data_IF_907647465715
#
_entry.id   IF_907647465715
#
_cell.length_a   1.000
_cell.length_b   1.000
_cell.length_c   1.000
_cell.angle_alpha   90.00
_cell.angle_beta   90.00
_cell.angle_gamma   90.00
#
_symmetry.space_group_name_H-M   'P 1'
#
loop_
_entity.id
_entity.type
_entity.pdbx_description
1 polymer ?
#
# COMPACT_ATOMS: atom_id res chain seq x y z
N UNK A 1 -40.50 68.99 -17.28
CA UNK A 1 -39.58 67.94 -17.63
C UNK A 1 -38.94 67.90 -15.99
N UNK A 2 -38.97 66.68 -15.75
CA UNK A 2 -37.85 66.32 -14.73
C UNK A 2 -38.60 65.51 -13.53
N UNK A 3 -38.52 63.60 -14.30
CA UNK A 3 -39.52 63.16 -13.15
C UNK A 3 -38.33 62.39 -12.15
N UNK A 4 -38.34 62.40 -10.92
CA UNK A 4 -37.31 62.07 -9.53
C UNK A 4 -38.31 60.54 -9.74
N UNK A 5 -37.82 60.07 -10.51
CA UNK A 5 -38.05 58.13 -9.91
C UNK A 5 -37.42 57.52 -9.21
N UNK A 6 -36.87 57.99 -7.84
CA UNK A 6 -36.34 57.25 -6.78
C UNK A 6 -36.77 55.78 -6.72
N UNK A 7 -36.43 54.95 -7.82
CA UNK A 7 -36.32 52.99 -7.01
C UNK A 7 -36.02 52.80 -6.05
N UNK A 8 -36.93 52.29 -4.92
CA UNK A 8 -36.57 51.85 -3.67
C UNK A 8 -35.57 50.77 -3.85
N UNK A 9 -34.36 50.76 -3.13
CA UNK A 9 -33.03 49.80 -3.03
C UNK A 9 -34.33 48.70 -2.29
N UNK A 10 -33.77 48.08 -2.99
CA UNK A 10 -34.67 46.27 -2.85
C UNK A 10 -33.76 46.05 -1.84
N UNK A 11 -34.29 45.67 -0.25
CA UNK A 11 -33.38 45.32 1.23
C UNK A 11 -33.01 43.96 0.84
N UNK A 12 -32.16 43.08 0.54
CA UNK A 12 -31.61 41.79 0.40
C UNK A 12 -31.86 40.85 1.36
N UNK A 13 -33.11 40.72 2.10
CA UNK A 13 -33.48 40.13 3.48
C UNK A 13 -34.88 39.60 3.37
N UNK A 14 -35.05 38.11 3.81
CA UNK A 14 -36.33 37.28 3.77
C UNK A 14 -36.66 37.01 2.28
N UNK A 15 -36.27 36.03 1.26
CA UNK A 15 -36.84 35.23 0.88
C UNK A 15 -37.06 34.05 1.59
N UNK A 16 -37.73 33.31 2.17
CA UNK A 16 -37.94 32.08 3.03
C UNK A 16 -37.59 31.30 1.35
N UNK A 17 -36.00 31.02 0.82
CA UNK A 17 -35.34 30.63 0.18
C UNK A 17 -35.99 29.13 0.08
N UNK A 18 -36.39 29.23 -1.23
CA UNK A 18 -36.93 27.87 -1.23
C UNK A 18 -35.62 27.02 -1.94
N UNK A 19 -35.30 25.52 -1.09
CA UNK A 19 -34.24 25.33 -1.69
C UNK A 19 -34.59 23.62 -2.42
N UNK A 20 -33.84 23.51 -3.61
CA UNK A 20 -34.05 22.25 -4.40
C UNK A 20 -33.12 21.41 -4.03
N UNK A 21 -33.62 20.25 -3.83
CA UNK A 21 -32.88 19.12 -3.98
C UNK A 21 -32.46 18.83 -5.71
N UNK A 22 -31.21 18.73 -6.06
CA UNK A 22 -30.50 18.24 -7.14
C UNK A 22 -29.78 17.06 -7.21
N UNK A 23 -30.05 16.66 -8.23
CA UNK A 23 -29.53 14.94 -8.42
C UNK A 23 -28.21 14.64 -9.59
N UNK A 24 -27.51 14.99 -9.11
CA UNK A 24 -26.44 14.93 -10.24
C UNK A 24 -25.95 13.64 -10.73
N UNK A 25 -24.65 13.41 -11.13
CA UNK A 25 -24.05 11.88 -11.63
C UNK A 25 -23.48 11.37 -10.34
N UNK A 26 -22.64 12.23 -9.54
CA UNK A 26 -22.24 11.59 -8.67
C UNK A 26 -22.57 11.98 -7.01
N UNK A 27 -23.45 13.04 -6.86
CA UNK A 27 -23.62 13.38 -5.73
C UNK A 27 -25.18 13.69 -6.38
N UNK A 28 -25.97 13.76 -4.52
CA UNK A 28 -27.29 14.68 -4.27
C UNK A 28 -26.92 15.76 -3.79
N UNK A 29 -27.36 17.15 -3.69
CA UNK A 29 -26.76 18.71 -3.10
C UNK A 29 -27.82 18.88 -3.21
N UNK A 30 -27.90 20.15 -2.10
CA UNK A 30 -29.03 21.18 -2.47
C UNK A 30 -28.63 22.57 -2.96
N UNK A 31 -29.54 23.17 -3.32
CA UNK A 31 -29.21 24.35 -4.46
C UNK A 31 -30.34 25.43 -3.79
N UNK A 32 -29.45 26.51 -3.25
CA UNK A 32 -30.36 27.70 -2.76
C UNK A 32 -30.82 28.05 -4.20
N UNK A 33 -32.18 28.90 -3.75
CA UNK A 33 -32.92 29.75 -4.90
C UNK A 33 -31.75 30.81 -5.52
N UNK A 34 -32.06 30.43 -6.75
CA UNK A 34 -31.45 31.87 -7.58
C UNK A 34 -29.97 31.32 -7.71
N UNK A 35 -29.32 30.72 -7.19
CA UNK A 35 -27.72 29.64 -6.96
C UNK A 35 -27.79 28.92 -8.35
N UNK A 36 -26.79 29.22 -8.77
CA UNK A 36 -26.03 28.54 -9.80
C UNK A 36 -24.68 27.56 -9.81
N UNK A 37 -25.17 26.30 -10.01
CA UNK A 37 -24.19 25.07 -10.12
C UNK A 37 -22.98 26.01 -11.09
N UNK A 38 -21.77 25.72 -10.76
CA UNK A 38 -20.60 25.71 -11.44
C UNK A 38 -20.02 24.90 -11.73
N UNK A 39 -19.68 23.83 -10.57
CA UNK A 39 -19.38 22.21 -11.26
C UNK A 39 -19.92 21.68 -10.61
N UNK A 40 -20.50 20.67 -11.35
CA UNK A 40 -21.06 19.02 -10.88
C UNK A 40 -19.98 18.04 -11.32
N UNK A 41 -19.18 17.92 -10.61
CA UNK A 41 -18.10 16.59 -11.09
C UNK A 41 -17.64 15.61 -10.48
N UNK A 42 -17.22 14.86 -10.75
CA UNK A 42 -16.46 13.52 -9.96
C UNK A 42 -16.19 13.50 -8.24
N UNK A 43 -15.58 14.47 -8.48
CA UNK A 43 -14.28 15.44 -7.32
C UNK A 43 -15.09 16.24 -6.71
N UNK A 44 -15.82 16.78 -6.80
CA UNK A 44 -16.40 18.34 -6.54
C UNK A 44 -17.47 18.43 -6.90
N UNK A 45 -18.68 19.34 -6.56
CA UNK A 45 -19.76 20.08 -6.76
C UNK A 45 -18.95 21.92 -6.29
N UNK A 46 -19.75 23.05 -6.94
CA UNK A 46 -19.68 24.00 -6.58
C UNK A 46 -20.60 25.09 -6.83
N UNK A 47 -21.06 26.01 -6.00
CA UNK A 47 -22.29 26.39 -6.28
C UNK A 47 -21.82 28.12 -6.06
N UNK A 48 -22.84 28.92 -6.60
CA UNK A 48 -22.19 30.44 -6.50
C UNK A 48 -23.43 31.15 -6.44
N UNK A 49 -23.51 32.08 -5.58
CA UNK A 49 -25.15 32.92 -5.43
C UNK A 49 -24.94 33.78 -6.84
N UNK A 50 -25.83 34.35 -6.82
CA UNK A 50 -26.46 34.98 -8.32
C UNK A 50 -25.70 36.17 -8.58
N UNK A 51 -25.17 36.90 -7.65
CA UNK A 51 -24.13 38.21 -7.49
C UNK A 51 -22.47 38.18 -7.56
N UNK A 52 -22.10 36.67 -7.15
CA UNK A 52 -21.05 35.96 -6.77
C UNK A 52 -20.21 36.33 -6.00
N UNK A 53 -21.00 36.98 -4.78
CA UNK A 53 -20.43 37.53 -3.45
C UNK A 53 -20.28 36.50 -2.95
N UNK A 54 -20.68 35.18 -3.08
CA UNK A 54 -20.88 33.80 -1.97
C UNK A 54 -20.68 32.27 -2.87
N UNK A 55 -20.23 31.47 -2.04
CA UNK A 55 -19.69 30.56 -2.81
C UNK A 55 -20.06 29.11 -1.43
N UNK A 56 -20.25 27.67 -2.15
CA UNK A 56 -19.90 26.97 -1.48
C UNK A 56 -19.61 25.76 -2.22
N UNK A 57 -18.86 24.81 -2.08
CA UNK A 57 -17.37 23.70 -2.22
C UNK A 57 -18.10 22.21 -1.65
N UNK A 58 -18.39 21.55 -2.44
CA UNK A 58 -17.79 20.24 -1.36
C UNK A 58 -16.76 19.83 -2.38
N UNK A 59 -15.76 19.06 -1.69
CA UNK A 59 -14.59 18.49 -3.05
C UNK A 59 -14.11 17.37 -2.16
N UNK A 60 -13.79 16.07 -2.62
CA UNK A 60 -13.17 15.18 -2.30
C UNK A 60 -12.13 13.81 -2.86
N UNK A 61 -11.25 13.48 -2.05
CA UNK A 61 -10.03 12.69 -2.54
C UNK A 61 -9.96 11.37 -1.72
N UNK A 62 -10.28 10.25 -1.98
CA UNK A 62 -9.97 9.18 -1.95
C UNK A 62 -8.48 8.21 -2.22
N UNK A 63 -7.90 7.83 -1.33
CA UNK A 63 -6.63 7.03 -1.89
C UNK A 63 -5.20 7.61 -0.88
N UNK A 64 -5.76 9.07 -0.24
CA UNK A 64 -5.32 9.76 0.38
C UNK A 64 -3.75 9.30 1.58
N UNK A 65 -2.86 8.91 1.70
CA UNK A 65 -2.11 8.18 2.95
C UNK A 65 -2.90 8.10 4.53
N UNK A 66 -3.04 7.07 4.83
CA UNK A 66 -3.90 7.52 6.22
C UNK A 66 -3.33 8.18 7.78
N UNK A 67 -2.17 8.52 7.47
CA UNK A 67 -1.58 9.85 7.74
C UNK A 67 -1.50 11.52 7.47
N UNK A 68 -2.45 11.25 6.35
CA UNK A 68 -2.31 12.86 5.86
C UNK A 68 -2.80 13.83 6.14
N UNK A 69 -1.97 14.68 6.51
CA UNK A 69 -2.91 15.84 7.55
C UNK A 69 -4.14 16.64 6.87
N UNK A 70 -5.23 16.89 7.53
CA UNK A 70 -6.46 17.18 6.61
C UNK A 70 -6.72 18.55 6.81
N UNK A 71 -4.96 19.27 7.59
CA UNK A 71 -5.26 20.86 7.90
C UNK A 71 -4.67 21.21 5.95
N UNK A 72 -3.89 20.05 5.75
CA UNK A 72 -2.69 20.24 4.34
C UNK A 72 -3.76 20.29 3.52
N UNK A 73 -4.79 19.16 3.35
CA UNK A 73 -5.55 18.52 2.26
C UNK A 73 -6.83 20.28 2.36
N UNK A 74 -7.16 20.23 3.35
CA UNK A 74 -8.17 21.90 3.78
C UNK A 74 -7.39 23.02 2.51
N UNK A 75 -6.39 23.05 3.13
CA UNK A 75 -5.19 24.21 2.26
C UNK A 75 -5.27 24.93 0.82
N UNK A 76 -4.66 23.33 0.62
CA UNK A 76 -4.06 22.38 -1.04
C UNK A 76 -5.39 22.96 -1.29
N UNK A 77 -7.05 22.63 -1.39
CA UNK A 77 -8.15 23.06 -1.74
C UNK A 77 -8.20 24.21 -1.92
N UNK A 78 -8.30 24.84 -0.55
CA UNK A 78 -8.64 26.50 -0.86
C UNK A 78 -7.37 27.42 -1.88
N UNK A 79 -6.22 26.90 -1.72
CA UNK A 79 -4.99 27.24 -2.61
C UNK A 79 -5.42 27.08 -4.03
N UNK A 80 -6.47 25.95 -4.65
CA UNK A 80 -7.01 25.80 -6.18
C UNK A 80 -7.60 26.84 -6.35
N UNK A 81 -8.63 27.73 -5.41
CA UNK A 81 -9.05 28.83 -5.77
C UNK A 81 -8.16 29.96 -6.44
N UNK A 82 -6.73 29.76 -5.93
CA UNK A 82 -5.77 30.73 -6.43
C UNK A 82 -6.49 32.40 -5.81
N UNK A 83 -6.71 32.03 -4.54
CA UNK A 83 -6.01 32.60 -3.57
C UNK A 83 -5.51 33.92 -3.43
N UNK A 84 -5.37 35.61 -2.61
CA UNK A 84 -4.32 35.80 -2.48
C UNK A 84 -4.25 35.86 -0.60
N UNK A 85 -3.26 35.86 0.28
CA UNK A 85 -3.09 36.18 1.35
C UNK A 85 -4.04 35.17 2.57
N UNK A 86 -4.58 33.97 1.76
CA UNK A 86 -4.92 32.90 2.45
C UNK A 86 -4.61 32.66 3.86
N UNK A 87 -5.42 32.79 4.61
CA UNK A 87 -5.00 32.67 6.41
C UNK A 87 -6.45 31.25 6.98
N UNK A 88 -5.64 30.88 7.64
CA UNK A 88 -6.62 30.00 7.97
C UNK A 88 -6.49 29.58 10.24
N UNK A 89 -7.55 29.79 10.79
CA UNK A 89 -7.39 29.28 11.81
C UNK A 89 -6.90 28.08 12.63
N UNK A 90 -6.89 27.68 13.89
CA UNK A 90 -6.33 27.12 14.57
C UNK A 90 -7.52 25.44 14.30
N UNK A 91 -7.41 24.36 13.88
CA UNK A 91 -8.78 23.25 14.14
C UNK A 91 -9.88 23.54 15.19
N UNK A 92 -10.68 23.34 15.00
CA UNK A 92 -12.11 22.91 16.27
C UNK A 92 -12.61 21.60 15.28
N UNK A 93 -12.57 20.78 16.46
CA UNK A 93 -13.49 19.21 16.00
C UNK A 93 -14.54 19.47 15.62
N UNK A 94 -15.01 19.03 14.96
CA UNK A 94 -16.51 18.88 14.21
C UNK A 94 -17.14 17.90 13.59
N UNK A 95 -18.97 18.07 13.94
CA UNK A 95 -19.50 16.83 13.31
C UNK A 95 -19.23 16.30 12.31
N UNK A 96 -18.77 14.61 11.80
CA UNK A 96 -18.23 14.73 10.03
C UNK A 96 -19.37 14.10 9.85
N UNK A 97 -19.27 14.42 8.46
CA UNK A 97 -20.97 14.12 7.04
C UNK A 97 -20.72 12.47 7.51
N UNK A 98 -21.88 11.79 7.41
CA UNK A 98 -21.91 10.81 7.19
C UNK A 98 -21.27 9.55 6.26
N UNK A 99 -20.68 8.69 6.54
CA UNK A 99 -19.44 7.94 6.10
C UNK A 99 -18.58 7.84 6.70
N UNK A 100 -17.94 9.22 7.49
CA UNK A 100 -16.74 9.59 7.58
C UNK A 100 -16.76 9.30 9.09
N UNK A 101 -15.85 9.11 9.78
CA UNK A 101 -15.29 8.55 11.25
C UNK A 101 -15.05 10.23 12.38
N UNK A 102 -14.02 11.16 11.31
CA UNK A 102 -13.54 12.52 12.54
C UNK A 102 -13.53 13.47 11.26
N UNK A 103 -13.80 14.37 11.95
CA UNK A 103 -13.89 16.01 11.54
C UNK A 103 -13.77 17.31 12.22
N UNK A 104 -12.86 17.97 11.30
CA UNK A 104 -12.23 19.27 11.83
C UNK A 104 -12.99 20.47 11.01
N UNK A 105 -12.86 21.99 11.40
CA UNK A 105 -13.19 22.64 10.99
C UNK A 105 -12.23 23.72 11.22
N UNK A 106 -11.87 25.07 10.18
CA UNK A 106 -11.44 26.01 10.29
C UNK A 106 -12.28 27.12 9.86
N UNK A 107 -11.82 28.45 11.01
CA UNK A 107 -12.24 29.98 9.99
C UNK A 107 -11.20 29.97 8.81
N UNK A 108 -11.53 30.51 7.72
CA UNK A 108 -10.55 30.94 6.82
C UNK A 108 -10.80 32.10 6.60
N UNK A 109 -9.71 33.22 6.05
CA UNK A 109 -10.24 34.49 5.06
C UNK A 109 -8.85 34.58 3.50
N UNK A 110 -9.26 35.46 2.98
CA UNK A 110 -8.43 35.04 1.59
C UNK A 110 -8.53 36.77 1.07
N UNK A 111 -8.09 37.02 0.16
CA UNK A 111 -8.58 37.77 -1.30
C UNK A 111 -8.71 37.00 -2.56
N UNK A 112 -9.40 37.68 -3.02
CA UNK A 112 -10.07 37.34 -4.45
C UNK A 112 -10.20 38.47 -5.17
N UNK A 113 -9.33 39.32 -6.01
CA UNK A 113 -9.47 39.88 -7.25
C UNK A 113 -9.30 41.63 -6.54
N UNK A 114 -8.82 41.99 -4.93
CA UNK A 114 -8.38 42.23 -4.24
C UNK A 114 -10.04 42.72 -2.92
N UNK A 115 -10.94 41.55 -3.51
CA UNK A 115 -12.48 41.68 -2.41
C UNK A 115 -11.74 40.74 -1.91
N UNK A 116 -11.99 41.37 -0.02
CA UNK A 116 -11.84 40.35 1.27
C UNK A 116 -12.79 39.91 0.86
N UNK A 117 -12.40 38.01 1.40
CA UNK A 117 -13.47 36.97 1.92
C UNK A 117 -13.28 36.43 2.82
N UNK A 118 -14.15 35.92 3.66
CA UNK A 118 -13.94 34.62 4.94
C UNK A 118 -15.07 33.61 4.31
N UNK A 119 -14.60 32.47 5.12
CA UNK A 119 -15.35 32.01 5.09
C UNK A 119 -15.35 30.46 6.21
N UNK A 120 -15.96 29.56 6.75
CA UNK A 120 -15.38 28.17 7.18
C UNK A 120 -15.48 27.14 6.03
N UNK A 121 -14.53 26.04 6.33
CA UNK A 121 -14.10 25.01 6.01
C UNK A 121 -13.83 23.63 6.98
N UNK A 122 -14.70 22.49 6.42
CA UNK A 122 -14.67 21.65 7.47
C UNK A 122 -14.06 20.45 6.28
N UNK A 123 -13.36 19.74 6.88
CA UNK A 123 -12.51 18.74 6.91
C UNK A 123 -12.99 16.94 7.70
N UNK A 124 -13.74 16.25 6.66
CA UNK A 124 -14.43 14.90 6.94
C UNK A 124 -13.64 13.81 6.49
N UNK A 125 -12.94 13.04 7.18
CA UNK A 125 -11.94 11.62 6.97
C UNK A 125 -12.92 10.42 7.37
N UNK A 126 -12.46 9.35 6.37
CA UNK A 126 -13.13 8.41 5.95
C UNK A 126 -11.42 7.36 6.05
N UNK A 127 -11.42 6.71 7.55
CA UNK A 127 -10.46 5.99 7.39
C UNK A 127 -10.71 4.33 6.71
N UNK A 128 -9.62 3.66 5.96
CA UNK A 128 -9.58 2.30 5.23
C UNK A 128 -8.37 1.78 5.16
N UNK A 129 -8.12 0.45 5.07
CA UNK A 129 -6.77 -0.15 5.26
C UNK A 129 -5.50 0.85 4.37
N UNK A 130 -5.05 0.94 5.29
CA UNK A 130 -3.38 1.94 5.02
C UNK A 130 -3.59 3.23 3.63
N UNK A 131 -5.10 3.46 3.84
CA UNK A 131 -5.71 5.09 3.08
C UNK A 131 -6.55 5.78 3.69
N UNK A 132 -6.93 6.84 3.04
CA UNK A 132 -7.86 7.11 3.82
C UNK A 132 -8.75 8.13 2.33
N UNK A 133 -10.33 8.76 2.62
CA UNK A 133 -10.74 9.66 1.96
C UNK A 133 -10.97 10.95 2.74
N UNK A 134 -10.93 11.87 2.13
CA UNK A 134 -10.86 12.97 2.56
C UNK A 134 -11.58 13.98 2.06
N UNK A 135 -13.21 14.81 2.47
CA UNK A 135 -13.78 15.66 2.07
C UNK A 135 -14.15 17.10 2.54
N UNK A 136 -13.77 17.67 1.77
CA UNK A 136 -13.66 19.39 2.21
C UNK A 136 -15.01 19.68 1.78
N UNK A 137 -15.66 20.22 2.74
CA UNK A 137 -16.93 21.14 2.74
C UNK A 137 -16.48 22.59 3.19
N UNK A 138 -16.29 23.92 2.27
CA UNK A 138 -16.84 24.97 2.71
C UNK A 138 -17.25 26.12 2.29
N UNK A 139 -17.92 26.97 2.98
CA UNK A 139 -18.96 27.97 2.48
C UNK A 139 -17.79 29.61 2.67
N UNK A 140 -17.94 30.24 1.65
CA UNK A 140 -17.66 31.47 2.08
C UNK A 140 -18.23 32.54 1.40
N UNK A 141 -17.72 34.15 1.49
CA UNK A 141 -18.51 35.28 0.75
C UNK A 141 -17.61 36.27 1.02
N UNK A 142 -18.06 37.64 0.39
CA UNK A 142 -17.29 38.82 0.74
C UNK A 142 -17.33 38.44 2.14
N UNK A 143 -16.09 39.48 2.66
CA UNK A 143 -16.39 39.75 4.23
C UNK A 143 -17.21 40.49 4.62
N UNK A 144 -18.04 41.74 3.77
CA UNK A 144 -19.48 42.18 3.79
C UNK A 144 -20.30 41.60 3.67
N UNK A 145 -21.02 40.79 3.93
CA UNK A 145 -21.66 39.95 3.67
C UNK A 145 -21.81 38.55 4.18
N UNK A 146 -20.45 38.27 5.45
CA UNK A 146 -20.73 36.93 5.20
C UNK A 146 -21.50 36.97 6.86
N UNK A 147 -22.09 38.41 7.76
CA UNK A 147 -23.25 38.19 8.55
C UNK A 147 -24.34 37.82 7.95
N UNK A 148 -24.66 37.67 6.75
CA UNK A 148 -26.06 37.45 6.39
C UNK A 148 -26.30 35.29 5.80
N UNK A 149 -25.07 35.22 5.64
CA UNK A 149 -24.79 33.82 5.06
C UNK A 149 -24.16 32.74 6.37
N UNK A 150 -23.90 32.96 7.53
CA UNK A 150 -22.90 32.30 8.27
C UNK A 150 -23.86 31.25 9.46
N UNK A 151 -24.75 32.00 9.40
CA UNK A 151 -25.76 31.18 10.07
C UNK A 151 -26.14 29.67 9.21
N UNK A 152 -26.16 29.73 7.62
CA UNK A 152 -26.98 28.67 7.27
C UNK A 152 -26.34 28.53 5.71
N UNK A 153 -25.27 29.01 5.63
CA UNK A 153 -24.41 29.24 4.14
C UNK A 153 -23.78 27.59 4.52
N UNK A 154 -23.05 27.46 5.96
CA UNK A 154 -22.06 26.05 6.32
C UNK A 154 -22.82 25.01 6.02
N UNK A 155 -24.44 25.25 6.36
CA UNK A 155 -25.25 23.82 6.55
C UNK A 155 -25.54 23.40 4.97
N UNK A 156 -25.62 24.54 4.11
CA UNK A 156 -25.84 23.99 2.99
C UNK A 156 -24.75 23.24 2.21
N UNK A 157 -23.00 23.72 2.41
CA UNK A 157 -21.95 23.10 1.66
C UNK A 157 -22.13 21.84 2.14
N UNK A 158 -22.81 21.80 3.74
CA UNK A 158 -22.87 20.40 4.46
C UNK A 158 -23.81 19.49 3.85
N UNK A 159 -24.87 20.01 2.97
CA UNK A 159 -25.95 18.81 2.31
C UNK A 159 -25.51 18.88 0.86
N UNK A 160 -24.63 17.72 1.42
CA UNK A 160 -24.03 16.97 0.03
C UNK A 160 -23.65 15.14 0.11
N UNK A 161 -24.06 14.65 -0.50
CA UNK A 161 -24.32 13.06 0.16
C UNK A 161 -23.72 12.77 -1.74
N UNK A 162 -22.85 11.95 -1.50
CA UNK A 162 -22.33 10.91 -2.48
C UNK A 162 -23.03 9.92 -3.04
N UNK A 163 -23.29 9.59 -4.41
CA UNK A 163 -24.44 8.29 -4.12
C UNK A 163 -24.39 8.01 -5.25
N UNK A 164 -22.75 7.90 -6.07
CA UNK A 164 -21.99 7.17 -6.51
C UNK A 164 -20.74 6.48 -5.78
N UNK A 165 -20.40 5.15 -6.41
CA UNK A 165 -18.89 4.11 -5.83
C UNK A 165 -17.70 5.25 -6.42
N UNK A 166 -18.01 5.87 -7.55
CA UNK A 166 -16.97 6.66 -8.29
C UNK A 166 -16.99 7.85 -7.78
N UNK A 167 -17.56 8.64 -6.82
CA UNK A 167 -17.73 9.63 -5.98
C UNK A 167 -16.32 9.42 -5.31
N UNK A 168 -15.66 11.03 -5.71
CA UNK A 168 -14.20 11.21 -4.99
C UNK A 168 -13.03 9.83 -5.62
N UNK A 169 -13.56 9.81 -6.30
CA UNK A 169 -12.36 8.55 -6.89
C UNK A 169 -12.22 7.09 -6.45
N UNK A 170 -12.88 6.82 -5.57
CA UNK A 170 -12.85 5.80 -4.88
C UNK A 170 -13.12 4.40 -5.68
N UNK A 171 -13.56 4.21 -6.61
CA UNK A 171 -13.62 3.10 -7.88
C UNK A 171 -12.30 2.77 -8.13
N UNK A 172 -10.94 3.95 -8.71
CA UNK A 172 -10.07 3.71 -8.97
C UNK A 172 -9.13 3.32 -8.30
N UNK A 173 -9.02 3.54 -6.47
CA UNK A 173 -8.93 3.22 -5.89
C UNK A 173 -8.85 1.71 -5.52
N UNK A 174 -10.50 1.29 -5.97
CA UNK A 174 -10.69 -0.27 -4.95
C UNK A 174 -10.12 -1.04 -7.05
N UNK A 175 -9.97 -0.64 -7.64
CA UNK A 175 -9.73 -1.34 -9.52
C UNK A 175 -8.03 -1.60 -8.61
N UNK A 176 -7.22 -0.54 -8.44
CA UNK A 176 -5.80 -0.64 -7.78
C UNK A 176 -5.72 -1.36 -6.30
N UNK A 177 -6.51 -1.60 -5.45
CA UNK A 177 -6.59 -2.20 -4.35
C UNK A 177 -6.80 -4.11 -4.84
N UNK A 178 -7.29 -3.99 -5.68
CA UNK A 178 -7.83 -5.54 -6.66
C UNK A 178 -6.45 -5.95 -6.90
N UNK A 179 -5.78 -5.14 -7.72
CA UNK A 179 -4.86 -5.63 -8.21
C UNK A 179 -3.49 -5.95 -7.29
N UNK A 180 -3.32 -5.07 -6.58
CA UNK A 180 -2.46 -5.44 -5.42
C UNK A 180 -3.03 -6.86 -4.55
N UNK A 181 -3.66 -6.73 -4.51
CA UNK A 181 -4.17 -7.77 -3.29
C UNK A 181 -3.66 -9.14 -4.24
N UNK A 182 -4.57 -9.09 -5.82
CA UNK A 182 -4.00 -10.55 -6.44
C UNK A 182 -2.40 -10.46 -6.41
N UNK A 183 -1.73 -9.04 -6.88
CA UNK A 183 -0.10 -9.07 -6.82
C UNK A 183 0.35 -9.65 -5.61
N UNK A 184 0.01 -9.35 -4.79
CA UNK A 184 0.09 -9.45 -3.63
C UNK A 184 0.04 -11.22 -2.83
N UNK A 185 -1.26 -11.44 -3.11
CA UNK A 185 -1.39 -12.69 -2.98
C UNK A 185 -0.92 -13.77 -3.75
N UNK A 186 -0.30 -13.83 -5.44
CA UNK A 186 0.62 -14.05 -5.99
C UNK A 186 2.04 -14.05 -5.42
N UNK A 187 2.65 -13.31 -5.10
CA UNK A 187 3.95 -13.38 -4.24
C UNK A 187 3.77 -13.78 -2.78
N UNK A 188 2.68 -13.85 -1.83
CA UNK A 188 2.82 -14.69 -0.88
C UNK A 188 3.06 -16.19 -0.94
N UNK A 189 2.44 -16.73 -2.44
CA UNK A 189 2.62 -18.14 -2.58
C UNK A 189 3.84 -18.71 -3.12
N UNK A 190 4.50 -17.80 -3.91
CA UNK A 190 5.75 -17.79 -4.36
C UNK A 190 6.39 -18.04 -3.00
N UNK A 191 6.60 -16.79 -2.01
CA UNK A 191 7.49 -17.11 -0.79
C UNK A 191 7.15 -18.26 -0.11
N UNK A 192 5.75 -18.82 0.04
CA UNK A 192 5.53 -20.14 0.61
C UNK A 192 6.42 -20.91 -0.11
N UNK A 193 5.83 -20.97 -1.42
CA UNK A 193 6.71 -22.32 -2.32
C UNK A 193 8.09 -22.09 -2.12
N UNK A 194 9.22 -21.33 -2.46
CA UNK A 194 10.10 -20.66 -2.55
C UNK A 194 11.06 -20.92 -0.53
N UNK A 195 10.13 -20.62 0.08
CA UNK A 195 10.59 -20.97 1.97
C UNK A 195 10.87 -22.58 2.22
N UNK A 196 10.03 -23.14 1.29
CA UNK A 196 9.76 -24.86 1.59
C UNK A 196 10.56 -25.41 0.66
N UNK A 197 10.95 -24.96 -0.22
CA UNK A 197 11.84 -25.65 -1.61
C UNK A 197 13.83 -25.27 -0.57
N UNK A 198 13.23 -23.58 -0.30
CA UNK A 198 14.59 -23.69 0.63
C UNK A 198 14.67 -24.71 1.80
N UNK A 199 13.85 -24.74 2.69
CA UNK A 199 14.00 -25.68 3.63
C UNK A 199 14.71 -26.92 3.66
N UNK A 200 13.87 -27.39 2.61
CA UNK A 200 14.49 -28.40 2.03
C UNK A 200 15.61 -29.08 1.64
N UNK A 201 15.77 -27.83 0.96
CA UNK A 201 17.51 -28.06 0.32
C UNK A 201 18.59 -27.81 1.92
N UNK A 202 17.96 -27.09 2.70
CA UNK A 202 19.34 -26.66 3.84
C UNK A 202 18.71 -27.82 4.71
N UNK A 203 17.91 -28.60 4.62
CA UNK A 203 17.51 -29.90 5.38
C UNK A 203 18.59 -30.81 4.48
N UNK A 204 18.48 -31.15 3.20
CA UNK A 204 19.32 -32.22 2.51
C UNK A 204 20.74 -31.66 2.98
N UNK A 205 21.33 -30.72 2.49
CA UNK A 205 22.49 -30.10 2.96
C UNK A 205 23.23 -30.52 4.15
N UNK A 206 22.12 -30.50 5.32
CA UNK A 206 23.00 -30.20 6.82
C UNK A 206 23.05 -32.44 6.80
N UNK A 207 21.71 -33.17 6.41
CA UNK A 207 21.70 -34.46 6.29
C UNK A 207 23.34 -35.16 5.49
N UNK A 208 23.67 -34.33 4.34
CA UNK A 208 24.74 -35.12 3.68
C UNK A 208 25.92 -34.35 4.21
N UNK A 209 26.17 -33.62 5.21
CA UNK A 209 26.90 -33.28 5.94
C UNK A 209 27.39 -34.07 6.88
N UNK A 210 26.45 -34.34 7.94
CA UNK A 210 26.17 -34.81 9.21
C UNK A 210 26.54 -36.44 8.84
N UNK A 211 26.05 -37.14 7.62
CA UNK A 211 26.49 -38.53 6.89
C UNK A 211 27.81 -38.61 6.54
N UNK A 212 28.88 -37.42 6.12
CA UNK A 212 30.12 -37.31 5.65
C UNK A 212 30.66 -37.62 7.10
N UNK A 213 30.63 -36.67 7.82
CA UNK A 213 30.89 -36.63 9.23
C UNK A 213 30.99 -37.66 10.11
N UNK A 214 30.09 -38.39 10.22
CA UNK A 214 29.60 -39.65 10.81
C UNK A 214 30.62 -40.48 10.16
N UNK A 215 30.51 -40.40 8.67
CA UNK A 215 31.32 -41.71 8.04
C UNK A 215 32.87 -41.24 8.22
N UNK A 216 33.68 -40.12 8.41
CA UNK A 216 34.89 -40.06 8.77
C UNK A 216 35.07 -40.32 9.98
N UNK A 217 34.34 -40.50 10.97
CA UNK A 217 33.96 -40.57 12.32
C UNK A 217 34.38 -42.06 12.97
N UNK A 218 33.52 -42.61 12.06
CA UNK A 218 33.61 -44.17 11.98
C UNK A 218 35.01 -44.37 11.28
N UNK A 219 35.70 -43.88 10.21
CA UNK A 219 36.77 -44.55 9.58
C UNK A 219 37.81 -43.98 11.16
N UNK A 220 37.53 -43.10 11.88
CA UNK A 220 38.75 -42.56 12.48
C UNK A 220 38.78 -43.05 13.98
N UNK A 221 37.47 -43.93 14.22
CA UNK A 221 37.33 -44.42 15.37
C UNK A 221 37.77 -46.04 15.33
N UNK A 222 37.43 -47.08 14.08
CA UNK A 222 38.05 -47.99 13.58
C UNK A 222 39.56 -48.40 13.38
N UNK A 223 39.82 -47.13 13.27
CA UNK A 223 41.40 -47.08 12.78
C UNK A 223 41.55 -47.68 11.07
N UNK A 224 40.33 -47.64 10.52
CA UNK A 224 40.51 -47.99 9.10
C UNK A 224 39.78 -47.45 8.02
N UNK A 225 39.89 -47.66 7.00
CA UNK A 225 39.58 -47.14 5.31
C UNK A 225 39.25 -47.51 4.92
N UNK A 226 37.83 -47.48 4.27
CA UNK A 226 37.15 -48.02 3.19
C UNK A 226 37.76 -47.52 1.96
N UNK A 227 37.41 -49.24 1.11
CA UNK A 227 38.15 -49.13 0.20
C UNK A 227 36.89 -50.07 -0.98
N UNK A 228 37.17 -49.58 -2.72
CA UNK A 228 35.71 -49.54 -3.42
C UNK A 228 36.56 -50.98 -3.94
N UNK A 229 35.80 -51.97 -4.15
CA UNK A 229 35.43 -53.50 -4.64
C UNK A 229 35.72 -53.08 -6.43
N UNK A 230 36.60 -53.50 -7.07
CA UNK A 230 36.42 -53.39 -8.68
C UNK A 230 35.56 -54.77 -8.81
N UNK A 231 34.84 -55.97 -8.30
CA UNK A 231 34.37 -56.94 -8.80
C UNK A 231 32.68 -56.68 -8.60
N UNK A 232 32.26 -55.57 -8.31
CA UNK A 232 31.18 -54.71 -8.20
C UNK A 232 30.08 -55.19 -6.74
N UNK A 233 30.86 -55.90 -5.71
CA UNK A 233 30.84 -56.63 -4.16
C UNK A 233 30.86 -54.55 -3.67
N UNK A 234 29.86 -54.31 -2.36
CA UNK A 234 30.13 -53.86 -1.32
C UNK A 234 31.67 -53.41 -1.17
N UNK A 235 31.42 -51.94 -0.65
CA UNK A 235 32.99 -51.61 0.12
C UNK A 235 33.26 -52.04 0.93
N UNK A 236 34.91 -52.37 1.38
CA UNK A 236 35.77 -52.85 2.71
C UNK A 236 36.02 -52.37 3.61
N UNK A 237 35.96 -52.16 4.02
CA UNK A 237 36.95 -51.21 5.46
C UNK A 237 38.15 -52.16 5.75
N UNK A 238 38.87 -51.68 5.70
CA UNK A 238 40.35 -52.41 5.48
C UNK A 238 41.38 -51.24 6.74
N UNK A 239 42.01 -51.81 7.30
CA UNK A 239 43.34 -51.44 8.17
C UNK A 239 44.00 -50.22 7.98
N UNK A 240 44.42 -49.05 8.61
CA UNK A 240 45.47 -48.21 8.37
C UNK A 240 46.57 -48.33 8.21
N UNK A 241 47.57 -50.06 8.39
CA UNK A 241 48.38 -50.39 8.16
C UNK A 241 49.34 -50.43 6.96
N UNK A 242 48.50 -50.26 5.94
CA UNK A 242 48.83 -50.35 4.24
C UNK A 242 48.30 -49.47 3.36
N UNK A 243 48.92 -48.72 2.67
CA UNK A 243 48.76 -47.78 2.04
C UNK A 243 48.00 -48.16 0.45
N UNK A 244 47.64 -49.60 0.09
CA UNK A 244 47.58 -49.70 -1.09
C UNK A 244 47.06 -51.12 -0.93
N UNK A 245 45.96 -51.44 -1.74
CA UNK A 245 45.14 -52.92 -1.59
C UNK A 245 44.99 -53.35 -2.46
N UNK A 246 45.00 -54.98 -2.83
CA UNK A 246 45.10 -55.34 -3.68
C UNK A 246 43.70 -56.65 -3.31
N UNK A 247 42.97 -56.96 -4.08
CA UNK A 247 42.13 -57.98 -4.16
C UNK A 247 41.78 -58.82 -5.25
N UNK A 248 41.27 -60.20 -5.24
CA UNK A 248 40.94 -61.28 -6.05
C UNK A 248 40.02 -61.59 -6.03
N UNK A 249 39.35 -62.41 -7.12
CA UNK A 249 37.88 -62.65 -7.54
C UNK A 249 37.43 -63.79 -6.17
N UNK A 250 38.44 -64.21 -5.53
CA UNK A 250 38.21 -65.54 -4.21
C UNK A 250 37.85 -64.35 -3.22
N UNK A 251 37.91 -63.19 -3.09
CA UNK A 251 38.21 -62.42 -2.11
C UNK A 251 39.24 -62.15 -1.05
N UNK A 252 40.14 -62.80 -1.34
CA UNK A 252 41.55 -62.98 -0.76
C UNK A 252 42.02 -61.27 -0.75
N UNK A 253 42.44 -60.50 0.05
CA UNK A 253 43.13 -59.22 0.64
C UNK A 253 44.39 -59.33 0.76
N UNK A 254 45.31 -58.35 -0.31
CA UNK A 254 46.42 -58.11 -0.18
C UNK A 254 46.95 -56.68 0.44
N UNK A 255 47.73 -56.56 0.87
CA UNK A 255 48.15 -54.90 1.69
C UNK A 255 49.73 -54.72 1.73
N UNK A 256 50.09 -53.56 0.32
CA UNK A 256 51.35 -53.25 0.84
C UNK A 256 51.37 -52.17 0.87
N UNK A 257 52.58 -51.08 1.15
CA UNK A 257 53.19 -49.67 1.54
C UNK A 257 53.79 -49.18 0.11
N UNK A 258 54.62 -50.31 -0.29
CA UNK A 258 55.26 -49.99 -1.68
C UNK A 258 54.42 -49.64 -2.75
N UNK A 259 54.02 -48.69 -3.61
CA UNK A 259 53.90 -47.99 -4.55
C UNK A 259 53.74 -48.83 -5.98
N UNK A 260 54.90 -49.70 -5.84
CA UNK A 260 55.63 -50.21 -6.80
C UNK A 260 55.30 -51.92 -6.84
N UNK A 261 54.86 -52.64 -5.94
CA UNK A 261 54.47 -53.60 -5.47
C UNK A 261 53.41 -54.29 -5.98
N UNK A 262 53.78 -55.07 -7.04
CA UNK A 262 51.67 -55.53 -7.68
C UNK A 262 51.80 -57.21 -7.48
N UNK A 263 51.09 -57.73 -7.14
CA UNK A 263 50.90 -59.26 -6.46
C UNK A 263 50.90 -60.01 -7.66
N UNK A 264 50.76 -59.64 -8.83
CA UNK A 264 50.38 -60.22 -10.32
C UNK A 264 51.47 -60.67 -10.54
N UNK A 265 52.56 -60.25 -10.29
CA UNK A 265 53.85 -60.68 -10.90
C UNK A 265 54.74 -62.00 -9.78
N UNK A 266 54.17 -63.12 -10.00
CA UNK A 266 54.62 -64.02 -9.75
C UNK A 266 53.56 -64.89 -8.80
N UNK A 267 52.54 -64.71 -8.94
CA UNK A 267 50.81 -65.30 -8.85
C UNK A 267 50.44 -65.58 -10.21
N UNK A 268 49.80 -66.96 -9.51
CA UNK A 268 48.20 -67.22 -10.53
C UNK A 268 47.05 -66.33 -10.64
N UNK A 269 47.18 -66.17 -9.62
CA UNK A 269 46.15 -65.64 -9.61
C UNK A 269 45.70 -63.98 -10.39
N UNK A 270 44.13 -63.64 -10.72
CA UNK A 270 43.73 -62.38 -10.71
C UNK A 270 43.70 -61.13 -9.80
N UNK A 271 44.79 -59.99 -9.59
CA UNK A 271 44.72 -59.35 -8.31
C UNK A 271 44.04 -57.57 -9.32
N UNK A 272 43.16 -57.01 -8.44
CA UNK A 272 42.81 -56.12 -9.30
C UNK A 272 42.68 -55.06 -7.80
N UNK A 273 43.56 -53.66 -8.43
CA UNK A 273 43.56 -52.48 -7.11
C UNK A 273 42.35 -52.05 -6.95
N UNK A 274 42.34 -51.96 -5.45
CA UNK A 274 41.33 -51.53 -4.26
C UNK A 274 41.54 -49.81 -4.99
N UNK A 275 40.44 -48.83 -5.00
CA UNK A 275 40.76 -47.67 -4.61
C UNK A 275 40.08 -47.35 -3.75
N UNK A 276 40.31 -45.94 -2.52
CA UNK A 276 39.77 -45.67 -1.57
C UNK A 276 38.46 -45.04 -1.91
N UNK A 277 37.62 -44.98 -1.18
CA UNK A 277 36.14 -44.96 -1.31
C UNK A 277 36.12 -43.39 -1.03
N UNK A 278 35.75 -42.28 -1.55
CA UNK A 278 35.30 -40.75 -0.98
C UNK A 278 33.60 -41.14 -1.32
N UNK A 279 32.69 -40.60 -0.25
CA UNK A 279 31.55 -40.27 -0.14
C UNK A 279 30.96 -39.12 -0.77
#
# INVERSE_FOLDING_TARGET
>A
MYNYNESPFSSPGSHSGQLEIRRGQYFNYVVPSGWRVVEDGQFAIVLCSPDNAALTIMVGNSGLPVNYNPWQFVYEKLLAMQPYELQMSQPRQAQPIPGCAIAYEWDYIYKSNDIPCRGIAKCSVAYSYNLCTMVMTCAASHDSQWVHYASWLPQVAGQVMATNGAAFGIQGIMAQNIEISQTEGQRQREYREWSERTWQEVSRQRGESVDRQNFHFRENLGNVTTWTNPYGYPNVELPTSYNYFWINRQGQIYGTNDPGENPNVGSTQDWARMNRYQP
#
